data_IF_609101776425
#
_entry.id   IF_609101776425
#
_cell.length_a   1.000
_cell.length_b   1.000
_cell.length_c   1.000
_cell.angle_alpha   90.00
_cell.angle_beta   90.00
_cell.angle_gamma   90.00
#
_symmetry.space_group_name_H-M   'P 1'
#
loop_
_entity.id
_entity.type
_entity.pdbx_description
1 polymer ?
#
# COMPACT_ATOMS: atom_id res chain seq x y z
N UNK A 1 6.56 -11.32 1.10
CA UNK A 1 6.89 -11.54 3.14
C UNK A 1 7.31 -10.13 2.91
N UNK A 2 7.55 -9.72 4.43
CA UNK A 2 7.68 -8.34 4.70
C UNK A 2 8.79 -9.05 5.59
N UNK A 3 10.34 -7.63 5.04
CA UNK A 3 11.26 -7.89 5.86
C UNK A 3 11.36 -6.78 7.07
N UNK A 4 11.38 -6.66 7.96
CA UNK A 4 11.25 -5.98 9.40
C UNK A 4 12.60 -6.50 10.25
N UNK A 5 13.65 -7.40 10.01
CA UNK A 5 14.64 -7.72 10.88
C UNK A 5 15.50 -6.45 11.56
N UNK A 6 16.26 -6.49 12.43
CA UNK A 6 16.65 -5.48 12.96
C UNK A 6 17.61 -4.94 11.91
N UNK A 7 17.70 -5.51 11.07
CA UNK A 7 18.94 -5.27 10.00
C UNK A 7 18.37 -4.75 9.00
N UNK A 8 16.64 -4.14 8.78
CA UNK A 8 16.52 -3.26 8.10
C UNK A 8 16.01 -1.40 8.67
N UNK A 9 16.47 -0.73 8.66
CA UNK A 9 16.41 0.33 9.39
C UNK A 9 15.62 1.62 8.40
N UNK A 10 15.55 2.84 8.47
CA UNK A 10 14.89 4.09 7.53
C UNK A 10 15.52 3.29 6.08
N UNK A 11 14.52 3.58 5.60
CA UNK A 11 14.02 3.51 3.92
C UNK A 11 14.06 5.30 3.57
N UNK A 12 15.25 4.90 2.81
CA UNK A 12 15.34 6.49 2.02
C UNK A 12 14.79 6.61 0.83
N UNK A 13 15.22 5.99 0.08
CA UNK A 13 15.14 5.99 -1.33
C UNK A 13 14.58 4.36 -2.30
N UNK A 14 13.65 4.44 -2.77
CA UNK A 14 13.24 3.33 -3.57
C UNK A 14 13.18 3.67 -4.91
N UNK A 15 13.94 2.84 -6.20
CA UNK A 15 14.00 2.63 -7.43
C UNK A 15 13.72 1.34 -7.87
N UNK A 16 12.64 1.23 -9.09
CA UNK A 16 12.66 -0.29 -9.92
C UNK A 16 13.76 -0.12 -11.03
N UNK A 17 14.00 -1.41 -11.08
CA UNK A 17 14.71 -1.74 -12.37
C UNK A 17 14.19 -1.45 -13.17
N UNK A 18 14.99 -1.32 -14.61
CA UNK A 18 14.37 -1.02 -15.87
C UNK A 18 13.84 -2.37 -16.71
N UNK A 19 13.89 -3.10 -15.98
CA UNK A 19 12.92 -4.31 -16.51
C UNK A 19 12.10 -4.47 -15.32
N UNK A 20 11.59 -3.78 -15.06
CA UNK A 20 10.23 -3.68 -13.91
C UNK A 20 9.71 -4.91 -13.47
N UNK A 21 11.17 -6.06 -13.24
CA UNK A 21 11.21 -7.04 -12.34
C UNK A 21 11.46 -7.04 -10.66
N UNK A 22 12.42 -5.93 -10.38
CA UNK A 22 12.63 -5.60 -9.03
C UNK A 22 12.38 -4.47 -8.41
N UNK A 23 12.33 -4.53 -7.25
CA UNK A 23 12.83 -2.77 -6.83
C UNK A 23 14.10 -2.89 -5.97
N UNK A 24 14.29 -1.79 -6.21
CA UNK A 24 16.42 -1.64 -5.18
C UNK A 24 15.49 -0.62 -3.90
N UNK A 25 16.04 -0.80 -3.03
CA UNK A 25 15.88 0.36 -1.68
C UNK A 25 16.68 0.34 -1.16
N UNK A 26 17.12 1.80 -1.07
CA UNK A 26 18.68 2.33 -0.24
C UNK A 26 18.12 2.72 1.19
N UNK A 27 18.92 1.85 2.49
CA UNK A 27 18.41 2.13 3.24
C UNK A 27 20.04 2.91 4.06
N UNK A 28 19.24 3.94 5.56
CA UNK A 28 20.51 4.42 6.39
C UNK A 28 21.74 3.43 6.91
N UNK A 29 21.50 2.67 6.68
CA UNK A 29 22.20 1.46 7.20
C UNK A 29 23.27 1.19 5.87
N UNK A 30 23.34 2.40 5.33
CA UNK A 30 24.39 1.87 3.70
C UNK A 30 24.30 0.64 3.21
N UNK A 31 23.19 0.00 3.06
CA UNK A 31 22.45 -0.70 2.53
C UNK A 31 21.96 -0.81 0.94
N UNK A 32 21.94 -1.67 -0.19
CA UNK A 32 21.05 -1.68 -1.21
C UNK A 32 20.57 -3.13 -1.31
N UNK A 33 18.74 -2.82 -0.83
CA UNK A 33 18.71 -4.46 -1.00
C UNK A 33 17.75 -4.51 -2.25
N UNK A 34 17.92 -5.71 -2.95
CA UNK A 34 16.75 -5.70 -4.29
C UNK A 34 15.72 -6.96 -3.56
N UNK A 35 14.61 -6.30 -4.35
CA UNK A 35 13.14 -7.08 -4.35
C UNK A 35 12.62 -7.27 -5.26
N UNK A 36 12.05 -8.36 -4.99
CA UNK A 36 11.23 -8.86 -6.87
C UNK A 36 10.06 -8.32 -6.47
N UNK A 37 9.71 -7.71 -7.63
CA UNK A 37 8.05 -6.90 -7.60
C UNK A 37 7.28 -7.19 -7.18
N UNK A 38 6.68 -8.82 -7.93
CA UNK A 38 6.32 -9.86 -7.62
C UNK A 38 6.58 -11.06 -6.44
N UNK A 39 6.33 -11.18 -5.56
CA UNK A 39 6.79 -11.77 -4.74
C UNK A 39 6.88 -13.31 -4.98
N UNK A 40 5.81 -13.75 -5.33
CA UNK A 40 5.98 -15.27 -6.26
C UNK A 40 5.77 -15.22 -7.15
N UNK A 41 6.32 -14.82 -8.01
CA UNK A 41 6.91 -14.16 -9.35
C UNK A 41 7.92 -15.70 -9.49
N UNK A 42 7.79 -16.66 -10.47
CA UNK A 42 9.23 -17.54 -10.08
C UNK A 42 10.06 -16.95 -11.69
N UNK A 43 11.47 -16.64 -11.37
CA UNK A 43 12.19 -16.07 -12.21
C UNK A 43 12.41 -16.98 -13.22
N UNK A 44 13.42 -16.51 -14.28
CA UNK A 44 13.58 -17.74 -15.48
C UNK A 44 13.00 -17.98 -16.23
N UNK A 45 13.54 -18.61 -17.41
CA UNK A 45 12.30 -19.28 -18.23
C UNK A 45 11.21 -20.39 -17.61
N UNK A 46 9.93 -19.95 -17.99
CA UNK A 46 8.96 -21.09 -17.66
C UNK A 46 8.32 -21.31 -18.98
N UNK A 47 7.94 -22.67 -18.74
CA UNK A 47 7.37 -23.51 -19.59
C UNK A 47 5.84 -23.18 -19.89
N UNK A 48 5.49 -23.57 -21.14
CA UNK A 48 4.20 -22.68 -21.39
C UNK A 48 3.39 -22.95 -20.90
N UNK A 49 3.19 -24.68 -20.25
CA UNK A 49 2.34 -25.09 -19.35
C UNK A 49 2.32 -24.49 -18.00
N UNK A 50 3.41 -24.00 -17.62
CA UNK A 50 3.49 -23.58 -16.32
C UNK A 50 3.23 -21.84 -16.10
N UNK A 51 3.49 -21.09 -17.50
CA UNK A 51 2.72 -20.21 -17.70
C UNK A 51 1.41 -19.58 -17.46
N UNK A 52 1.00 -21.03 -18.34
CA UNK A 52 -0.56 -20.94 -18.76
C UNK A 52 -1.50 -21.45 -16.85
N UNK A 53 -0.56 -22.17 -16.57
CA UNK A 53 -1.10 -22.26 -15.06
C UNK A 53 -0.96 -21.18 -14.29
N UNK A 54 -0.11 -20.65 -14.01
CA UNK A 54 0.35 -18.82 -13.34
C UNK A 54 -1.06 -18.20 -14.37
N UNK A 55 -0.90 -17.75 -14.81
CA UNK A 55 -2.31 -16.87 -15.61
C UNK A 55 -3.90 -17.18 -15.88
N UNK A 56 -3.83 -18.50 -15.62
CA UNK A 56 -5.51 -18.98 -15.38
C UNK A 56 -5.87 -18.44 -13.58
N UNK A 57 -4.57 -19.27 -12.60
CA UNK A 57 -5.06 -18.81 -11.48
C UNK A 57 -4.66 -17.21 -11.05
N UNK A 58 -4.27 -16.42 -11.92
CA UNK A 58 -3.84 -15.02 -11.37
C UNK A 58 -5.06 -14.67 -11.82
N UNK A 59 -5.73 -15.15 -13.12
CA UNK A 59 -7.09 -14.54 -13.25
C UNK A 59 -8.17 -14.95 -11.95
N UNK A 60 -8.53 -16.34 -11.83
CA UNK A 60 -9.25 -16.64 -10.71
C UNK A 60 -9.29 -16.01 -9.34
N UNK A 61 -7.32 -15.52 -9.14
CA UNK A 61 -7.78 -14.76 -7.59
C UNK A 61 -8.33 -13.28 -8.23
N UNK A 62 -8.26 -12.54 -9.06
CA UNK A 62 -9.16 -11.52 -9.31
C UNK A 62 -10.63 -11.69 -9.29
N UNK A 63 -11.09 -12.56 -10.25
CA UNK A 63 -12.10 -12.95 -9.99
C UNK A 63 -13.02 -12.81 -8.97
N UNK A 64 -12.31 -13.60 -8.23
CA UNK A 64 -12.87 -13.58 -6.67
C UNK A 64 -12.17 -12.90 -5.93
N UNK A 65 -11.33 -11.54 -6.46
CA UNK A 65 -11.39 -10.80 -5.14
C UNK A 65 -11.73 -10.48 -4.07
N UNK A 66 -13.00 -9.84 -4.22
CA UNK A 66 -13.90 -9.62 -3.31
C UNK A 66 -14.91 -10.69 -2.19
N UNK A 67 -14.50 -11.82 -2.37
CA UNK A 67 -15.08 -12.99 -1.34
C UNK A 67 -14.11 -12.99 -0.32
N UNK A 68 -15.04 -13.09 0.93
CA UNK A 68 -14.14 -12.70 1.86
C UNK A 68 -13.25 -13.05 2.42
N UNK A 69 -13.18 -14.73 2.29
CA UNK A 69 -11.94 -15.58 2.63
C UNK A 69 -10.77 -15.00 1.41
N UNK A 70 -10.78 -15.10 0.45
CA UNK A 70 -9.60 -14.63 -0.68
C UNK A 70 -9.21 -13.32 -0.03
N UNK A 71 -9.97 -12.84 0.39
CA UNK A 71 -9.93 -11.44 0.73
C UNK A 71 -9.18 -11.18 1.72
N UNK A 72 -9.19 -11.99 2.93
CA UNK A 72 -8.84 -12.01 3.79
C UNK A 72 -7.23 -12.58 4.04
N UNK A 73 -7.01 -13.79 3.19
CA UNK A 73 -5.76 -14.35 3.03
C UNK A 73 -4.67 -13.53 2.35
N UNK A 74 -5.65 -12.87 1.08
CA UNK A 74 -4.82 -11.96 0.22
C UNK A 74 -3.97 -11.26 1.25
N UNK A 75 -4.91 -10.20 1.39
CA UNK A 75 -4.62 -9.24 2.74
C UNK A 75 -3.47 -9.62 3.77
N UNK A 76 -3.69 -10.30 4.21
CA UNK A 76 -3.15 -10.83 5.58
C UNK A 76 -1.44 -10.75 5.62
N UNK A 77 -1.07 -9.91 6.47
CA UNK A 77 0.89 -9.97 6.63
C UNK A 77 1.23 -9.72 8.02
N UNK A 78 2.69 -10.69 8.23
CA UNK A 78 3.00 -10.16 9.32
C UNK A 78 3.55 -9.21 9.28
N UNK A 79 3.43 -7.94 9.94
CA UNK A 79 3.67 -6.68 10.42
C UNK A 79 4.30 -6.49 12.12
N UNK A 80 5.62 -5.60 11.87
CA UNK A 80 6.29 -5.42 13.20
C UNK A 80 4.90 -4.59 13.92
N UNK A 81 5.00 -5.29 15.75
CA UNK A 81 4.04 -4.31 16.32
C UNK A 81 3.71 -3.03 16.53
N UNK A 82 4.85 -2.22 16.07
CA UNK A 82 4.63 -0.76 16.24
C UNK A 82 4.35 -0.34 15.13
N UNK A 83 4.38 -1.15 13.76
CA UNK A 83 3.86 -0.71 12.45
C UNK A 83 2.27 -0.69 12.80
N UNK A 84 2.11 -1.58 12.55
CA UNK A 84 0.37 -2.30 13.42
C UNK A 84 -0.40 -1.23 14.48
N UNK A 85 0.31 -1.00 14.93
CA UNK A 85 0.13 -0.11 15.99
C UNK A 85 -0.22 1.15 15.48
N UNK A 86 0.87 2.20 15.11
CA UNK A 86 0.95 3.52 14.32
C UNK A 86 -0.75 3.57 12.97
N UNK A 87 -0.59 2.50 12.28
CA UNK A 87 -1.44 1.91 11.52
C UNK A 87 -3.28 1.89 12.07
N UNK A 88 -3.19 1.58 12.92
CA UNK A 88 -4.57 1.73 13.67
C UNK A 88 -4.77 3.06 14.21
N UNK A 89 -3.99 3.68 14.89
CA UNK A 89 -4.06 4.79 15.48
C UNK A 89 -4.50 5.79 14.80
N UNK A 90 -3.55 5.70 13.23
CA UNK A 90 -3.71 6.75 12.00
C UNK A 90 -4.94 6.53 11.58
N UNK A 91 -5.74 5.55 11.57
CA UNK A 91 -7.00 4.92 11.12
C UNK A 91 -7.79 5.28 12.24
N UNK A 92 -7.79 5.40 13.13
CA UNK A 92 -8.79 5.88 14.21
C UNK A 92 -8.95 7.56 14.03
N UNK A 93 -7.49 8.09 14.00
CA UNK A 93 -7.39 8.63 13.84
C UNK A 93 -8.43 10.18 12.54
N UNK A 94 -8.01 9.49 11.36
CA UNK A 94 -8.63 9.68 10.01
C UNK A 94 -10.32 9.37 9.93
N UNK A 95 -10.57 8.59 10.86
CA UNK A 95 -12.15 8.26 10.95
C UNK A 95 -12.48 9.41 12.01
N UNK A 96 -12.10 9.34 12.71
CA UNK A 96 -12.36 11.18 13.69
C UNK A 96 -12.69 12.25 13.09
N UNK A 97 -11.20 12.19 12.37
CA UNK A 97 -11.39 13.76 11.54
C UNK A 97 -12.66 13.91 10.69
N UNK A 98 -12.77 12.81 9.98
CA UNK A 98 -13.91 12.45 9.15
C UNK A 98 -15.07 12.39 9.16
N UNK A 99 -15.44 11.70 10.71
CA UNK A 99 -16.86 12.12 11.28
C UNK A 99 -16.96 13.50 12.17
N UNK A 100 -15.86 14.06 12.51
CA UNK A 100 -16.30 15.54 12.79
C UNK A 100 -16.37 16.55 11.83
N UNK A 101 -15.78 16.55 10.78
CA UNK A 101 -16.30 16.99 9.05
C UNK A 101 -17.71 17.09 8.50
N UNK A 102 -18.03 15.69 8.05
CA UNK A 102 -19.07 15.17 8.30
C UNK A 102 -20.41 15.42 9.21
N UNK A 103 -20.65 15.84 10.84
CA UNK A 103 -20.88 16.68 11.47
C UNK A 103 -21.17 17.59 11.14
N UNK A 104 -20.28 18.45 10.96
CA UNK A 104 -20.20 20.05 10.90
C UNK A 104 -20.89 20.44 9.46
N UNK A 105 -20.48 19.77 8.75
CA UNK A 105 -21.55 19.68 7.14
C UNK A 105 -23.17 19.50 7.66
N UNK A 106 -23.60 18.52 8.35
CA UNK A 106 -24.73 18.07 8.39
C UNK A 106 -26.00 19.02 9.20
N UNK A 107 -24.59 19.64 10.30
CA UNK A 107 -25.59 21.07 11.22
C UNK A 107 -25.24 22.09 10.61
N UNK A 108 -24.33 22.70 9.26
CA UNK A 108 -24.44 23.93 8.70
C UNK A 108 -25.53 24.24 8.13
N UNK A 109 -25.53 25.32 7.56
CA UNK A 109 -26.43 25.87 6.61
C UNK A 109 -25.88 25.16 5.30
N UNK A 110 -26.91 24.79 4.57
CA UNK A 110 -26.61 24.30 3.11
C UNK A 110 -25.28 25.14 2.45
N UNK A 111 -24.40 24.71 1.68
CA UNK A 111 -23.25 25.06 1.02
C UNK A 111 -22.62 26.16 1.88
N UNK A 112 -22.56 26.16 3.63
CA UNK A 112 -22.00 27.27 4.17
C UNK A 112 -19.89 26.29 4.22
N UNK A 113 -20.53 25.01 4.42
CA UNK A 113 -19.23 24.35 4.75
C UNK A 113 -19.04 23.56 3.73
N UNK A 114 -17.86 23.79 2.81
CA UNK A 114 -17.44 23.19 1.23
C UNK A 114 -16.20 22.26 1.86
N UNK A 115 -16.41 21.03 1.14
CA UNK A 115 -15.89 19.59 1.29
C UNK A 115 -14.91 20.02 0.02
N UNK A 116 -13.60 20.68 0.78
CA UNK A 116 -11.97 20.61 0.84
C UNK A 116 -11.39 18.93 0.42
N UNK A 117 -11.06 18.68 -1.03
CA UNK A 117 -10.09 17.62 -1.12
C UNK A 117 -9.14 17.10 -0.45
N UNK A 118 -8.30 16.35 -0.43
CA UNK A 118 -7.45 15.80 0.95
C UNK A 118 -6.16 17.26 -0.25
N UNK A 119 -6.12 16.19 -1.15
CA UNK A 119 -5.25 16.66 -2.70
C UNK A 119 -4.91 18.48 -2.16
N UNK A 120 -5.89 19.07 -2.23
CA UNK A 120 -5.57 20.60 -2.05
C UNK A 120 -5.50 20.99 -0.90
N UNK A 121 -5.82 19.98 0.58
CA UNK A 121 -5.12 20.35 1.65
C UNK A 121 -4.09 20.18 2.37
N UNK A 122 -3.09 19.88 1.56
CA UNK A 122 -2.34 19.66 1.38
C UNK A 122 -0.68 20.72 0.88
N UNK A 123 -1.61 21.58 -0.07
CA UNK A 123 -0.94 22.38 -0.56
C UNK A 123 -1.19 23.81 0.20
N UNK A 124 0.20 23.98 0.64
CA UNK A 124 0.19 25.56 1.71
C UNK A 124 0.56 26.60 0.77
N UNK A 125 0.59 27.08 -0.41
CA UNK A 125 0.73 28.03 -0.90
C UNK A 125 1.00 27.48 -2.76
N UNK A 126 -0.10 28.35 -3.75
CA UNK A 126 0.03 27.98 -4.82
C UNK A 126 0.77 29.43 -5.02
N UNK A 127 2.14 29.59 -5.93
CA UNK A 127 2.61 30.52 -6.22
C UNK A 127 1.96 30.62 -7.42
N UNK A 128 1.58 32.06 -7.75
CA UNK A 128 1.17 32.52 -9.28
C UNK A 128 2.53 32.83 -10.14
#
# INVERSE_FOLDING_TARGET
EVYHTKRMQHVICVKWTSDSKYIMCGSDEMNIRLWKANASEKLGVLTSREKAATDYNQRLKEKFQHHPHIKRISRHRHLPKSIYSQIQEQRVMKEARRRKELNRIKHSKPGSVQRVSEKKKRVVAVVK
#
